data_IF_344069057501
#
_entry.id   IF_344069057501
#
_cell.length_a   1.000
_cell.length_b   1.000
_cell.length_c   1.000
_cell.angle_alpha   90.00
_cell.angle_beta   90.00
_cell.angle_gamma   90.00
#
_symmetry.space_group_name_H-M   'P 1'
#
loop_
_entity.id
_entity.type
_entity.pdbx_description
1 polymer ?
#
# COMPACT_ATOMS: atom_id res chain seq x y z
N UNK A 1 31.38 -14.09 12.78
CA UNK A 1 30.58 -13.20 13.88
C UNK A 1 30.63 -11.58 12.67
N UNK A 2 31.65 -11.39 11.95
CA UNK A 2 31.45 -9.76 11.99
C UNK A 2 30.72 -9.86 10.16
N UNK A 3 30.59 -11.18 9.70
CA UNK A 3 29.74 -11.74 8.27
C UNK A 3 27.96 -11.42 8.75
N UNK A 4 28.01 -12.06 10.25
CA UNK A 4 26.64 -12.24 10.51
C UNK A 4 25.89 -10.86 10.40
N UNK A 5 26.79 -9.66 11.26
CA UNK A 5 26.77 -8.47 11.71
C UNK A 5 26.54 -7.31 10.42
N UNK A 6 27.11 -7.77 9.65
CA UNK A 6 26.92 -7.16 8.03
C UNK A 6 25.46 -7.51 7.16
N UNK A 7 25.49 -8.82 7.34
CA UNK A 7 23.83 -8.96 6.54
C UNK A 7 22.50 -8.58 7.35
N UNK A 8 22.86 -8.70 9.01
CA UNK A 8 21.85 -7.94 9.39
C UNK A 8 21.23 -6.39 9.39
N UNK A 9 22.86 -5.97 9.38
CA UNK A 9 22.75 -4.15 8.88
C UNK A 9 22.04 -3.99 7.25
N UNK A 10 22.19 -4.95 6.78
CA UNK A 10 22.10 -4.77 5.27
C UNK A 10 20.43 -4.89 5.30
N UNK A 11 20.17 -5.76 5.93
CA UNK A 11 18.20 -6.22 5.95
C UNK A 11 17.61 -5.46 6.77
N UNK A 12 18.31 -3.95 7.20
CA UNK A 12 17.10 -2.99 7.63
C UNK A 12 16.69 -2.25 6.72
N UNK A 13 17.39 -2.54 5.63
CA UNK A 13 17.16 -1.10 4.45
C UNK A 13 15.73 -1.46 3.24
N UNK A 14 15.04 -2.64 3.67
CA UNK A 14 13.84 -3.34 2.56
C UNK A 14 12.78 -3.28 3.28
N UNK A 15 12.10 -2.00 4.17
CA UNK A 15 10.73 -2.64 4.53
C UNK A 15 9.96 -0.86 3.56
N UNK A 16 10.63 -0.30 2.92
CA UNK A 16 9.31 1.01 2.54
C UNK A 16 9.07 0.48 1.42
N UNK A 17 7.94 -0.25 2.00
CA UNK A 17 6.61 -0.35 0.79
C UNK A 17 5.21 0.60 0.98
N UNK A 18 5.20 1.66 -0.36
CA UNK A 18 4.03 2.64 -0.23
C UNK A 18 2.59 1.80 0.18
N UNK A 19 2.39 2.30 1.45
CA UNK A 19 0.44 2.44 1.73
C UNK A 19 0.12 2.92 0.35
N UNK A 20 -0.47 2.09 -1.02
CA UNK A 20 -1.18 2.43 -1.96
C UNK A 20 -2.62 2.73 -0.86
N UNK A 21 -3.14 3.73 -1.48
CA UNK A 21 -4.52 4.40 -0.59
C UNK A 21 -5.74 3.03 -1.43
N UNK A 22 -5.83 2.10 -0.02
CA UNK A 22 -6.61 0.59 0.40
C UNK A 22 -8.18 1.38 -0.40
N UNK A 23 -8.15 0.47 -1.13
CA UNK A 23 -9.39 0.13 -1.08
C UNK A 23 -10.44 -0.13 -2.27
N UNK A 24 -9.86 1.08 -3.03
CA UNK A 24 -10.79 0.82 -3.94
C UNK A 24 -10.79 -0.96 -5.38
N UNK A 25 -11.74 -1.43 -5.37
CA UNK A 25 -12.23 -2.29 -5.80
C UNK A 25 -11.96 -2.12 -7.37
N UNK A 26 -11.79 -2.87 -8.45
CA UNK A 26 -11.63 -3.03 -9.97
C UNK A 26 -12.55 -1.52 -10.11
N UNK A 27 -13.96 -0.67 -9.87
CA UNK A 27 -14.54 0.32 -10.17
C UNK A 27 -13.98 1.07 -9.66
N UNK A 28 -13.14 1.46 -8.58
CA UNK A 28 -12.32 3.00 -8.09
C UNK A 28 -13.70 4.03 -7.76
N UNK A 29 -13.16 4.78 -7.51
CA UNK A 29 -14.16 6.09 -7.07
C UNK A 29 -15.57 6.13 -7.73
N UNK A 30 -16.88 6.31 -7.83
CA UNK A 30 -17.52 6.30 -8.57
C UNK A 30 -18.65 7.20 -8.22
N UNK A 31 -19.38 7.44 -8.81
CA UNK A 31 -20.56 8.16 -8.36
C UNK A 31 -21.64 7.44 -8.89
N UNK A 32 -22.80 6.82 -8.02
CA UNK A 32 -23.87 6.24 -7.92
C UNK A 32 -24.88 7.30 -8.89
N UNK A 33 -25.23 6.54 -9.94
CA UNK A 33 -26.11 7.75 -11.05
C UNK A 33 -27.71 7.54 -10.62
N UNK A 34 -28.13 6.40 -9.88
CA UNK A 34 -29.30 6.26 -9.10
C UNK A 34 -30.09 7.59 -7.83
N UNK A 35 -28.68 7.88 -6.91
CA UNK A 35 -28.69 8.52 -5.80
C UNK A 35 -28.16 9.47 -5.59
N UNK A 36 -27.58 9.98 -6.81
CA UNK A 36 -25.81 10.40 -6.78
C UNK A 36 -24.71 10.80 -5.86
N UNK A 37 -24.97 9.43 -4.89
CA UNK A 37 -23.24 9.70 -3.70
C UNK A 37 -22.51 9.10 -4.66
N UNK A 38 -21.55 9.67 -4.18
CA UNK A 38 -19.92 9.62 -4.68
C UNK A 38 -19.52 8.55 -3.72
N UNK A 39 -19.05 7.72 -3.68
CA UNK A 39 -17.94 6.68 -2.93
C UNK A 39 -16.61 6.17 -3.52
N UNK A 40 -15.63 6.15 -3.19
CA UNK A 40 -14.64 5.82 -3.05
C UNK A 40 -14.67 4.24 -2.53
N UNK A 41 -14.25 3.14 -3.56
CA UNK A 41 -14.42 1.81 -2.53
C UNK A 41 -12.46 1.95 -1.97
#
# INVERSE_FOLDING_TARGET
>A
MKKIVLVCVLGMFVTYTNAHSGGTNKQGCHTNSKTGDYHCH
#
